data_IF_599283313484
#
_entry.id   IF_599283313484
#
_cell.length_a   1.000
_cell.length_b   1.000
_cell.length_c   1.000
_cell.angle_alpha   90.00
_cell.angle_beta   90.00
_cell.angle_gamma   90.00
#
_symmetry.space_group_name_H-M   'P 1'
#
loop_
_entity.id
_entity.type
_entity.pdbx_description
1 polymer ?
#
# COMPACT_ATOMS: atom_id res chain seq x y z
N UNK A 1 -1.83 -7.46 -24.39
CA UNK A 1 -2.17 -8.07 -23.03
C UNK A 1 -1.24 -7.45 -21.58
N UNK A 2 -2.17 -6.88 -21.12
CA UNK A 2 -1.68 -6.87 -19.67
C UNK A 2 -1.36 -7.82 -18.59
N UNK A 3 -0.46 -7.53 -18.13
CA UNK A 3 0.18 -8.78 -17.00
C UNK A 3 -0.17 -7.99 -15.73
N UNK A 4 -0.36 -8.90 -14.80
CA UNK A 4 0.09 -8.69 -13.32
C UNK A 4 1.38 -8.59 -13.19
N UNK A 5 1.74 -8.14 -12.02
CA UNK A 5 3.09 -8.08 -11.96
C UNK A 5 3.53 -7.64 -9.86
N UNK A 6 4.46 -8.38 -9.67
CA UNK A 6 4.90 -8.31 -8.07
C UNK A 6 6.51 -7.24 -8.57
N UNK A 7 7.27 -6.49 -8.03
CA UNK A 7 8.20 -5.92 -8.05
C UNK A 7 8.78 -5.72 -6.79
N UNK A 8 9.97 -5.65 -6.38
CA UNK A 8 10.93 -5.20 -5.40
C UNK A 8 12.57 -4.78 -6.02
N UNK A 9 12.35 -3.42 -5.80
CA UNK A 9 11.68 -2.70 -4.73
C UNK A 9 10.34 -2.44 -5.53
N UNK A 10 9.06 -1.65 -4.96
CA UNK A 10 7.99 -1.16 -5.80
C UNK A 10 8.94 0.13 -6.67
N UNK A 11 7.77 0.06 -8.27
CA UNK A 11 8.10 1.02 -8.95
C UNK A 11 9.43 0.35 -9.95
N UNK A 12 10.26 -0.35 -9.42
CA UNK A 12 11.49 -0.75 -10.27
C UNK A 12 10.85 -0.93 -11.43
N UNK A 13 12.04 -0.96 -12.50
CA UNK A 13 12.07 -1.21 -13.84
C UNK A 13 12.81 -2.19 -14.43
N UNK A 14 13.10 -3.59 -15.43
CA UNK A 14 14.13 -4.24 -15.29
C UNK A 14 15.00 -4.12 -14.66
N UNK A 15 16.50 -4.29 -15.14
CA UNK A 15 17.78 -4.68 -14.26
C UNK A 15 17.70 -3.64 -12.67
N UNK A 16 16.86 -2.66 -12.68
CA UNK A 16 17.04 -1.65 -11.62
C UNK A 16 16.20 -2.58 -10.40
N UNK A 17 15.06 -3.93 -10.74
CA UNK A 17 14.69 -4.89 -10.19
C UNK A 17 15.58 -5.50 -9.12
N UNK A 18 15.55 -5.91 -7.54
CA UNK A 18 16.28 -6.93 -7.34
C UNK A 18 15.55 -8.59 -7.66
N UNK A 19 14.16 -8.28 -7.82
CA UNK A 19 13.25 -9.44 -7.84
C UNK A 19 11.83 -8.35 -8.93
N UNK A 20 11.33 -9.17 -9.92
CA UNK A 20 10.51 -9.01 -10.69
C UNK A 20 9.26 -10.54 -10.89
N UNK A 21 8.26 -10.48 -11.41
CA UNK A 21 7.32 -12.05 -11.33
C UNK A 21 6.53 -10.85 -12.20
N UNK A 22 6.36 -11.37 -13.32
CA UNK A 22 5.02 -10.77 -13.91
C UNK A 22 4.37 -11.92 -14.41
N UNK A 23 2.81 -12.27 -14.37
CA UNK A 23 2.00 -13.31 -14.48
C UNK A 23 0.64 -12.95 -15.54
N UNK A 24 0.71 -14.05 -16.58
CA UNK A 24 -0.68 -13.93 -17.39
C UNK A 24 -1.63 -15.34 -17.36
N UNK A 25 -3.13 -14.78 -16.94
CA UNK A 25 -3.90 -16.42 -16.46
C UNK A 25 -4.34 -16.43 -18.17
N UNK A 26 -4.42 -17.54 -19.05
CA UNK A 26 -4.72 -18.42 -20.08
C UNK A 26 -5.55 -19.41 -19.63
N UNK A 27 -6.96 -19.21 -19.30
CA UNK A 27 -8.15 -20.22 -18.73
C UNK A 27 -7.41 -21.56 -18.08
N UNK A 28 -6.71 -22.63 -18.32
CA UNK A 28 -5.91 -23.16 -17.94
C UNK A 28 -4.51 -23.67 -17.18
N UNK A 29 -3.90 -22.50 -17.53
CA UNK A 29 -2.46 -22.09 -17.01
C UNK A 29 -2.75 -20.99 -16.65
N UNK A 30 -1.55 -20.37 -15.58
CA UNK A 30 -0.51 -18.81 -15.59
C UNK A 30 0.65 -18.89 -16.41
N UNK A 31 1.02 -18.07 -17.32
CA UNK A 31 2.35 -18.39 -17.82
C UNK A 31 2.89 -17.08 -16.80
N UNK A 32 4.24 -17.33 -15.96
CA UNK A 32 4.92 -16.33 -15.44
C UNK A 32 6.21 -16.19 -15.70
N UNK A 33 6.94 -15.11 -15.53
CA UNK A 33 8.20 -14.73 -15.95
C UNK A 33 8.60 -14.12 -14.84
N UNK A 34 10.14 -14.69 -14.39
CA UNK A 34 10.99 -14.21 -12.89
C UNK A 34 11.98 -13.69 -13.34
N UNK A 35 12.34 -12.86 -12.58
CA UNK A 35 13.87 -12.13 -12.94
C UNK A 35 14.49 -12.08 -11.37
N UNK A 36 16.10 -12.53 -11.00
CA UNK A 36 15.81 -12.54 -9.69
C UNK A 36 17.60 -12.06 -10.04
N UNK A 37 18.02 -10.48 -9.60
CA UNK A 37 19.27 -9.67 -9.84
C UNK A 37 20.42 -10.50 -8.80
N UNK A 38 21.63 -10.01 -9.36
CA UNK A 38 22.97 -11.01 -8.53
C UNK A 38 22.51 -12.56 -8.13
N UNK A 39 21.74 -13.31 -8.52
CA UNK A 39 21.66 -14.55 -7.95
C UNK A 39 21.76 -15.67 -9.14
N UNK A 40 21.65 -16.75 -8.37
CA UNK A 40 21.70 -18.23 -9.27
C UNK A 40 20.29 -18.93 -9.49
N UNK A 41 19.69 -18.47 -8.57
CA UNK A 41 18.16 -18.92 -8.06
C UNK A 41 17.29 -17.79 -8.15
N UNK A 42 16.03 -18.10 -8.05
CA UNK A 42 14.84 -16.84 -8.17
C UNK A 42 13.56 -18.13 -8.14
N UNK A 43 12.77 -17.86 -7.17
CA UNK A 43 11.64 -18.37 -6.91
C UNK A 43 10.38 -17.71 -6.52
N UNK A 44 9.32 -18.28 -6.67
CA UNK A 44 7.95 -17.83 -6.46
C UNK A 44 6.83 -18.97 -5.70
N UNK A 45 6.24 -18.38 -4.46
CA UNK A 45 5.84 -19.20 -3.77
C UNK A 45 4.18 -18.71 -3.84
N UNK A 46 3.80 -19.71 -3.21
CA UNK A 46 1.82 -19.17 -3.03
C UNK A 46 1.41 -19.84 -1.35
N UNK A 47 1.31 -18.81 -0.50
CA UNK A 47 0.86 -18.97 0.86
C UNK A 47 -0.49 -17.96 1.37
N UNK A 48 -1.01 -18.76 2.31
CA UNK A 48 -2.30 -17.74 2.40
C UNK A 48 -2.05 -17.00 3.84
N UNK A 49 -0.36 -17.45 4.24
CA UNK A 49 -0.15 -16.06 5.36
C UNK A 49 1.41 -15.73 4.32
N UNK A 50 1.69 -14.72 5.43
CA UNK A 50 2.85 -13.77 4.89
C UNK A 50 4.31 -14.38 5.54
N UNK A 51 4.39 -15.78 5.11
CA UNK A 51 5.93 -16.78 5.58
C UNK A 51 6.02 -17.57 4.75
N UNK A 52 7.45 -18.19 5.20
CA UNK A 52 8.06 -19.27 3.95
C UNK A 52 7.40 -20.56 4.45
N UNK A 53 7.00 -20.94 5.93
CA UNK A 53 6.82 -21.76 6.09
C UNK A 53 4.77 -22.27 5.51
N UNK A 54 4.71 -23.83 5.12
CA UNK A 54 3.70 -23.98 4.33
C UNK A 54 3.66 -23.24 2.68
N UNK A 55 4.64 -23.15 2.36
CA UNK A 55 4.71 -22.32 1.11
C UNK A 55 5.21 -23.38 -0.20
N UNK A 56 3.44 -23.91 -1.05
CA UNK A 56 4.42 -24.20 -2.40
C UNK A 56 5.00 -23.60 -3.23
N UNK A 57 6.08 -23.85 -3.85
CA UNK A 57 6.78 -22.91 -4.79
C UNK A 57 7.46 -23.90 -6.00
N UNK A 58 7.78 -22.69 -6.94
CA UNK A 58 8.57 -23.01 -7.64
C UNK A 58 9.44 -22.58 -8.33
N UNK A 59 10.67 -22.83 -7.99
CA UNK A 59 12.25 -22.59 -7.77
C UNK A 59 13.05 -22.67 -9.17
N UNK A 60 13.48 -22.02 -9.40
CA UNK A 60 13.91 -21.62 -11.05
C UNK A 60 15.61 -21.54 -10.53
N UNK A 61 16.78 -22.60 -10.72
CA UNK A 61 17.83 -22.21 -10.42
C UNK A 61 18.87 -23.12 -11.17
N UNK A 62 20.06 -22.75 -11.02
CA UNK A 62 21.29 -23.02 -12.09
C UNK A 62 21.70 -24.10 -11.19
N UNK A 63 22.03 -25.28 -12.51
CA UNK A 63 22.68 -26.36 -11.77
C UNK A 63 23.67 -26.99 -13.45
N UNK A 64 24.89 -26.69 -13.12
CA UNK A 64 26.25 -27.00 -13.92
C UNK A 64 25.84 -26.28 -14.99
N UNK A 65 25.81 -24.96 -15.29
CA UNK A 65 25.85 -23.77 -16.07
C UNK A 65 23.89 -24.08 -16.94
N UNK A 66 23.05 -24.82 -16.78
CA UNK A 66 21.94 -25.19 -17.07
C UNK A 66 20.99 -24.65 -16.04
N UNK A 67 19.97 -23.78 -16.69
CA UNK A 67 18.86 -23.24 -15.49
C UNK A 67 17.61 -24.33 -15.85
N UNK A 68 17.44 -25.02 -14.64
CA UNK A 68 16.14 -25.92 -14.49
C UNK A 68 15.08 -25.34 -13.48
N UNK A 69 14.00 -25.91 -13.71
CA UNK A 69 12.51 -25.34 -12.95
C UNK A 69 12.15 -26.60 -11.65
N UNK A 70 12.37 -26.25 -10.81
CA UNK A 70 11.51 -27.86 -9.89
C UNK A 70 10.36 -26.99 -8.93
N UNK A 71 9.57 -27.75 -8.22
CA UNK A 71 8.72 -27.32 -7.29
C UNK A 71 8.92 -28.02 -5.97
N UNK A 72 8.82 -27.35 -4.63
CA UNK A 72 9.06 -27.34 -3.42
C UNK A 72 7.87 -26.83 -2.73
N UNK A 73 7.59 -28.08 -1.32
CA UNK A 73 7.18 -27.52 -0.64
C UNK A 73 8.02 -27.11 0.64
N UNK A 74 7.61 -25.86 1.31
CA UNK A 74 8.69 -24.93 2.06
C UNK A 74 8.05 -25.18 3.51
N UNK A 75 8.47 -26.55 4.07
CA UNK A 75 7.96 -26.82 5.68
C UNK A 75 8.69 -26.63 6.33
N UNK A 76 9.96 -25.62 6.36
CA UNK A 76 10.91 -25.16 7.73
C UNK A 76 11.66 -24.23 6.39
N UNK A 77 11.92 -23.46 7.78
CA UNK A 77 13.38 -22.58 7.30
C UNK A 77 14.90 -23.13 6.76
N UNK A 78 14.68 -24.14 6.07
CA UNK A 78 15.90 -24.93 5.32
C UNK A 78 16.17 -24.92 3.76
N UNK A 79 16.62 -25.22 3.84
CA UNK A 79 17.59 -25.74 2.31
C UNK A 79 15.66 -26.57 1.24
N UNK A 80 15.70 -26.27 0.29
CA UNK A 80 14.15 -27.04 0.20
C UNK A 80 14.42 -28.63 -0.66
N UNK A 81 13.89 -29.41 -0.27
CA UNK A 81 13.51 -30.48 -1.41
C UNK A 81 12.91 -30.17 -2.57
N UNK A 82 13.85 -30.40 -3.81
CA UNK A 82 13.26 -30.18 -4.67
C UNK A 82 12.82 -31.05 -5.01
N UNK A 83 11.53 -31.37 -6.30
CA UNK A 83 10.89 -32.13 -6.31
C UNK A 83 10.75 -31.99 -7.78
N UNK A 84 10.74 -33.24 -8.59
CA UNK A 84 10.49 -33.08 -9.73
C UNK A 84 9.37 -32.62 -10.87
N UNK A 85 9.48 -31.17 -11.53
CA UNK A 85 8.38 -30.47 -11.97
C UNK A 85 7.51 -31.48 -13.30
N UNK A 86 6.78 -32.17 -12.47
CA UNK A 86 5.86 -32.87 -13.30
C UNK A 86 4.75 -31.77 -13.56
N UNK A 87 4.46 -31.30 -14.63
CA UNK A 87 3.26 -30.25 -15.47
C UNK A 87 3.77 -28.90 -15.55
N UNK A 88 5.08 -28.72 -15.20
CA UNK A 88 5.85 -27.26 -15.38
C UNK A 88 5.76 -27.39 -16.35
N UNK A 89 6.21 -25.99 -17.59
CA UNK A 89 6.96 -25.99 -18.37
C UNK A 89 7.79 -25.11 -18.92
N UNK A 90 9.09 -25.02 -18.51
CA UNK A 90 9.72 -23.91 -18.89
C UNK A 90 10.21 -23.48 -20.42
N UNK A 91 9.48 -22.49 -20.70
CA UNK A 91 9.45 -22.06 -22.01
C UNK A 91 10.32 -20.86 -22.50
N UNK A 92 11.18 -20.27 -21.53
CA UNK A 92 12.81 -19.71 -22.10
C UNK A 92 12.90 -19.51 -20.44
N UNK A 93 14.35 -18.98 -20.64
CA UNK A 93 15.21 -19.18 -19.86
C UNK A 93 16.60 -18.35 -20.32
N UNK A 94 17.39 -17.57 -19.05
CA UNK A 94 18.24 -16.74 -19.79
C UNK A 94 19.38 -16.24 -18.17
N UNK A 95 20.30 -16.74 -18.44
CA UNK A 95 21.31 -16.49 -17.16
C UNK A 95 22.41 -15.47 -18.15
N UNK A 96 22.63 -14.24 -17.21
CA UNK A 96 23.66 -13.63 -17.34
C UNK A 96 24.41 -13.62 -16.63
N UNK A 97 25.96 -12.67 -16.23
CA UNK A 97 27.09 -12.89 -15.13
C UNK A 97 26.38 -12.50 -13.86
N UNK A 98 24.74 -11.41 -13.92
CA UNK A 98 24.52 -11.09 -12.71
C UNK A 98 23.64 -11.12 -12.55
N UNK A 99 22.33 -12.12 -13.33
CA UNK A 99 20.44 -12.26 -13.35
C UNK A 99 20.30 -13.89 -13.48
N UNK A 100 19.19 -14.20 -12.83
CA UNK A 100 18.69 -15.25 -13.44
C UNK A 100 17.23 -14.88 -14.02
N UNK A 101 16.77 -15.57 -15.07
CA UNK A 101 15.51 -14.92 -15.81
C UNK A 101 14.91 -16.24 -16.07
N UNK A 102 13.23 -16.36 -15.87
CA UNK A 102 12.92 -17.70 -16.25
C UNK A 102 11.34 -17.62 -16.50
N UNK A 103 10.75 -18.08 -17.45
CA UNK A 103 9.44 -18.19 -18.25
C UNK A 103 9.00 -19.65 -18.20
N UNK A 104 7.95 -19.50 -17.67
CA UNK A 104 7.20 -21.02 -17.40
C UNK A 104 6.06 -21.11 -17.20
N UNK A 105 4.95 -21.61 -17.72
CA UNK A 105 3.47 -22.67 -17.37
C UNK A 105 3.40 -23.08 -16.00
N UNK A 106 2.34 -23.06 -15.50
CA UNK A 106 2.05 -23.72 -14.28
C UNK A 106 0.53 -23.86 -14.40
N UNK A 107 -0.38 -25.14 -14.47
CA UNK A 107 -1.47 -25.47 -14.56
C UNK A 107 -2.42 -24.57 -13.61
N UNK A 108 -3.22 -24.25 -13.54
CA UNK A 108 -4.20 -23.36 -12.86
C UNK A 108 -4.77 -24.19 -11.66
N UNK A 109 -5.27 -25.40 -12.25
CA UNK A 109 -6.30 -26.76 -11.72
C UNK A 109 -5.29 -27.54 -11.87
N UNK A 110 -4.00 -28.24 -11.57
CA UNK A 110 -3.02 -29.30 -11.58
C UNK A 110 -3.86 -30.44 -10.93
N UNK A 111 -3.11 -31.90 -11.46
CA UNK A 111 -4.21 -32.87 -11.06
C UNK A 111 -3.07 -33.21 -9.36
N UNK A 112 -3.87 -34.18 -9.22
CA UNK A 112 -3.55 -34.68 -7.32
C UNK A 112 -2.55 -35.27 -7.47
N UNK A 113 -1.84 -35.56 -8.66
CA UNK A 113 -0.48 -36.33 -8.88
C UNK A 113 0.85 -35.17 -9.17
N UNK A 114 0.55 -34.01 -9.38
CA UNK A 114 1.29 -32.96 -9.35
C UNK A 114 2.15 -32.26 -8.01
N UNK A 115 1.83 -32.76 -7.17
CA UNK A 115 2.19 -31.97 -5.92
C UNK A 115 2.00 -30.29 -5.94
N UNK A 116 1.58 -29.37 -7.40
CA UNK A 116 2.01 -28.03 -7.32
C UNK A 116 0.69 -28.31 -6.83
N UNK A 117 0.59 -26.47 -6.27
CA UNK A 117 -0.65 -26.08 -5.38
C UNK A 117 -1.84 -25.69 -6.88
N UNK A 118 -3.26 -25.65 -6.32
CA UNK A 118 -4.34 -25.22 -7.03
C UNK A 118 -4.09 -23.54 -6.47
N UNK A 119 -4.40 -22.88 -8.58
CA UNK A 119 -4.16 -21.26 -8.67
C UNK A 119 -5.62 -20.84 -8.28
N UNK A 120 -6.88 -21.35 -8.03
CA UNK A 120 -8.18 -20.84 -8.12
C UNK A 120 -8.11 -20.47 -6.84
N UNK A 121 -7.90 -19.88 -5.37
CA UNK A 121 -7.88 -19.28 -4.55
C UNK A 121 -7.12 -17.86 -5.03
N UNK A 122 -6.53 -17.27 -3.90
CA UNK A 122 -5.91 -15.82 -3.78
C UNK A 122 -4.93 -16.17 -2.57
N UNK A 123 -4.09 -15.84 -3.08
CA UNK A 123 -2.71 -16.36 -1.98
C UNK A 123 -1.69 -14.87 -1.60
N UNK A 124 -1.34 -15.14 -0.85
CA UNK A 124 0.57 -14.14 -0.86
C UNK A 124 1.44 -14.78 -1.92
N UNK A 125 1.85 -13.94 -2.59
CA UNK A 125 3.15 -13.91 -3.21
C UNK A 125 4.18 -13.89 -2.86
N UNK A 126 5.22 -14.91 -2.54
CA UNK A 126 6.32 -15.18 -1.73
C UNK A 126 7.59 -15.34 -2.77
N UNK A 127 8.76 -14.46 -2.73
CA UNK A 127 9.64 -14.85 -3.39
C UNK A 127 11.29 -14.84 -2.54
N UNK A 128 12.01 -15.52 -2.83
CA UNK A 128 13.42 -15.54 -3.04
C UNK A 128 14.15 -15.55 -3.92
N UNK A 129 15.66 -14.85 -4.13
CA UNK A 129 16.59 -14.98 -4.71
C UNK A 129 17.95 -15.18 -3.96
N UNK A 130 18.82 -16.01 -4.92
CA UNK A 130 20.35 -16.15 -4.15
C UNK A 130 20.87 -16.85 -4.90
N UNK A 131 22.32 -17.69 -4.06
CA UNK A 131 22.98 -18.25 -5.02
C UNK A 131 22.71 -19.75 -4.70
N UNK A 132 23.47 -20.46 -5.82
CA UNK A 132 23.26 -22.28 -5.37
C UNK A 132 24.70 -22.61 -5.38
N UNK A 133 25.08 -23.00 -4.20
CA UNK A 133 26.49 -23.42 -3.80
C UNK A 133 26.34 -25.02 -3.92
N UNK A 134 27.41 -25.53 -4.24
CA UNK A 134 27.25 -27.08 -4.42
C UNK A 134 26.45 -27.82 -4.69
N UNK A 135 25.15 -27.75 -5.44
CA UNK A 135 24.32 -28.06 -5.93
C UNK A 135 23.23 -27.95 -5.13
N UNK A 136 23.32 -26.66 -3.87
CA UNK A 136 22.20 -26.51 -2.62
C UNK A 136 21.86 -25.37 -2.77
N UNK A 137 20.33 -24.80 -3.05
CA UNK A 137 20.45 -23.44 -2.80
C UNK A 137 20.85 -22.83 -1.44
N UNK A 138 21.34 -21.89 -1.38
CA UNK A 138 21.70 -21.18 -0.36
C UNK A 138 21.11 -20.23 0.01
N UNK A 139 21.29 -19.64 1.44
CA UNK A 139 19.97 -18.42 1.85
C UNK A 139 20.05 -17.53 1.60
N UNK A 140 18.85 -16.89 0.81
CA UNK A 140 18.40 -16.00 0.48
C UNK A 140 18.65 -14.65 1.15
N UNK A 141 18.77 -14.72 2.30
CA UNK A 141 19.56 -13.91 3.60
C UNK A 141 18.37 -12.06 3.14
N UNK A 142 18.80 -11.32 2.76
CA UNK A 142 17.77 -10.47 2.38
C UNK A 142 17.37 -10.39 1.08
N UNK A 143 17.07 -10.72 0.32
CA UNK A 143 17.00 -11.25 -0.84
C UNK A 143 15.75 -12.19 -1.09
N UNK A 144 14.49 -11.52 -0.69
CA UNK A 144 13.23 -12.09 -0.14
C UNK A 144 12.35 -11.37 0.18
N UNK A 145 10.93 -11.15 -0.42
CA UNK A 145 9.56 -10.49 0.17
C UNK A 145 8.57 -11.73 -0.08
N UNK A 146 7.67 -10.83 -0.42
CA UNK A 146 5.94 -11.10 -0.09
C UNK A 146 5.23 -9.87 -0.74
N UNK A 147 4.00 -10.57 -1.56
CA UNK A 147 3.07 -9.43 -2.01
C UNK A 147 2.32 -8.38 -0.24
N UNK A 148 2.00 -7.75 0.02
CA UNK A 148 1.27 -6.78 0.67
C UNK A 148 -0.03 -7.59 0.95
N UNK A 149 -0.72 -7.78 0.07
CA UNK A 149 -2.04 -8.72 0.21
C UNK A 149 -2.32 -10.00 -1.08
N UNK A 150 -3.20 -10.75 -0.25
CA UNK A 150 -3.49 -11.87 -1.39
C UNK A 150 -3.92 -11.44 -2.77
N UNK A 151 -3.31 -12.01 -3.65
CA UNK A 151 -3.29 -11.60 -4.96
C UNK A 151 -4.26 -13.41 -6.04
N UNK A 152 -4.88 -12.58 -6.59
CA UNK A 152 -5.90 -12.94 -7.56
C UNK A 152 -4.85 -13.12 -8.99
N UNK A 153 -4.75 -14.38 -9.26
CA UNK A 153 -3.79 -14.70 -10.68
C UNK A 153 -5.00 -14.66 -11.53
N UNK A 154 -6.09 -14.89 -12.09
CA UNK A 154 -6.72 -14.46 -12.63
C UNK A 154 -7.28 -12.96 -13.16
N UNK A 155 -6.76 -12.15 -12.49
CA UNK A 155 -6.54 -10.75 -12.69
C UNK A 155 -5.38 -10.07 -12.98
N UNK A 156 -4.80 -9.46 -14.39
CA UNK A 156 -4.03 -8.49 -14.12
C UNK A 156 -3.69 -7.32 -13.37
N UNK A 157 -3.38 -7.74 -12.44
CA UNK A 157 -3.13 -6.31 -11.77
C UNK A 157 -1.86 -6.33 -11.33
N UNK A 158 -1.53 -4.84 -11.08
CA UNK A 158 -0.01 -4.55 -10.12
C UNK A 158 -0.06 -4.55 -8.85
N UNK A 159 0.56 -5.87 -8.04
CA UNK A 159 0.60 -6.13 -6.59
C UNK A 159 2.05 -5.59 -6.10
N UNK A 160 1.73 -4.79 -5.02
CA UNK A 160 2.77 -4.05 -4.55
C UNK A 160 3.42 -5.01 -2.85
N UNK A 161 4.57 -5.25 -2.67
CA UNK A 161 5.47 -5.85 -2.15
C UNK A 161 4.72 -5.36 -0.71
N UNK A 162 4.65 -6.30 0.25
CA UNK A 162 4.64 -5.89 2.02
C UNK A 162 5.78 -5.18 2.33
N UNK A 163 6.71 -5.28 2.20
CA UNK A 163 7.88 -4.03 2.48
C UNK A 163 7.61 -2.92 2.08
N UNK A 164 6.71 -2.63 0.97
CA UNK A 164 6.30 -1.57 0.41
C UNK A 164 5.30 -0.78 1.36
N UNK A 165 4.94 0.70 2.08
CA UNK A 165 4.20 0.98 2.48
C UNK A 165 2.61 1.43 1.17
N UNK A 166 1.97 2.36 1.82
CA UNK A 166 1.53 3.09 0.96
C UNK A 166 2.00 3.98 0.11
N UNK A 167 1.93 4.33 -1.51
CA UNK A 167 2.35 5.22 -2.27
C UNK A 167 1.41 6.50 -2.11
N UNK A 168 2.21 7.83 -2.19
CA UNK A 168 1.75 9.09 -2.45
C UNK A 168 1.05 9.47 -3.86
N UNK A 169 0.98 7.97 -4.77
CA UNK A 169 0.93 8.39 -6.43
C UNK A 169 -0.38 8.65 -6.46
N UNK A 170 -0.75 9.84 -6.83
CA UNK A 170 -2.38 10.05 -7.36
C UNK A 170 -3.14 10.73 -5.82
N UNK A 171 -2.19 11.05 -4.63
CA UNK A 171 -2.82 11.74 -3.31
C UNK A 171 -3.24 13.41 -4.07
N UNK A 172 -4.59 13.80 -3.35
CA UNK A 172 -5.03 14.98 -4.13
C UNK A 172 -5.88 15.19 -5.04
N UNK A 173 -5.40 13.68 -6.17
CA UNK A 173 -5.56 13.92 -7.59
C UNK A 173 -6.81 12.73 -7.88
N UNK A 174 -6.42 11.67 -7.50
CA UNK A 174 -7.37 10.30 -7.86
C UNK A 174 -7.88 9.64 -6.63
N UNK A 175 -6.79 10.11 -5.15
CA UNK A 175 -6.73 9.51 -4.07
C UNK A 175 -7.02 10.48 -3.17
N UNK A 176 -8.20 10.55 -1.70
CA UNK A 176 -7.59 10.71 -0.69
C UNK A 176 -6.96 10.31 0.27
N UNK A 177 -6.31 11.05 0.66
CA UNK A 177 -4.62 10.79 1.90
C UNK A 177 -4.74 11.57 2.88
N UNK A 178 -4.34 10.97 3.85
CA UNK A 178 -3.82 11.54 5.35
C UNK A 178 -2.87 10.94 5.39
N UNK A 179 -1.72 11.42 5.67
CA UNK A 179 -0.27 11.25 5.64
C UNK A 179 0.35 12.11 7.39
N UNK A 180 1.36 10.78 7.90
CA UNK A 180 2.02 11.64 8.83
C UNK A 180 3.46 11.06 8.85
N UNK A 181 4.55 12.02 8.52
CA UNK A 181 4.66 12.98 8.51
C UNK A 181 3.71 13.74 7.30
N UNK A 182 3.23 15.18 7.29
CA UNK A 182 2.58 15.48 6.14
C UNK A 182 3.77 15.39 5.13
N UNK A 183 3.08 15.18 3.72
CA UNK A 183 3.99 15.12 2.55
C UNK A 183 5.11 13.61 2.56
N UNK A 184 5.09 12.64 3.30
CA UNK A 184 5.56 11.07 3.28
C UNK A 184 4.78 10.67 2.19
N UNK A 185 5.77 9.42 1.81
CA UNK A 185 5.52 8.89 0.62
C UNK A 185 5.92 7.22 1.10
N UNK A 186 5.46 6.20 1.20
CA UNK A 186 5.60 4.50 1.54
C UNK A 186 6.19 4.93 3.08
N UNK A 187 7.35 4.00 3.05
CA UNK A 187 7.63 3.33 4.06
C UNK A 187 8.73 5.30 4.87
N UNK A 188 8.86 5.99 4.39
CA UNK A 188 8.99 7.27 4.77
C UNK A 188 7.75 7.38 5.69
N UNK A 189 6.51 7.40 5.52
CA UNK A 189 5.31 7.81 6.65
C UNK A 189 5.10 7.02 8.27
N UNK A 190 5.30 7.61 9.14
CA UNK A 190 4.25 7.27 10.19
C UNK A 190 3.12 6.16 10.22
N UNK A 191 2.82 7.38 9.84
CA UNK A 191 0.87 6.87 9.26
C UNK A 191 0.51 7.20 7.66
N UNK A 192 -0.30 6.15 7.28
CA UNK A 192 -1.04 6.58 5.76
C UNK A 192 -2.23 6.24 5.98
N UNK A 193 -3.43 6.67 5.72
CA UNK A 193 -4.57 6.28 5.04
C UNK A 193 -5.09 6.66 4.21
N UNK A 194 -5.22 5.99 3.18
CA UNK A 194 -5.77 6.63 1.42
C UNK A 194 -7.32 6.16 1.54
N UNK A 195 -7.94 7.17 0.71
CA UNK A 195 -9.81 6.86 0.61
C UNK A 195 -10.16 6.82 -0.87
N UNK A 196 -10.94 6.06 -1.31
CA UNK A 196 -11.68 6.17 -3.15
C UNK A 196 -12.98 5.97 -3.11
N UNK A 197 -13.67 7.04 -3.24
CA UNK A 197 -14.64 6.75 -3.03
C UNK A 197 -15.99 5.86 -4.59
N UNK A 198 -16.46 5.03 -4.45
CA UNK A 198 -16.83 4.00 -5.92
C UNK A 198 -18.14 4.23 -5.55
N UNK A 199 -18.84 5.13 -5.81
CA UNK A 199 -20.45 5.24 -5.83
C UNK A 199 -21.58 4.47 -4.93
N UNK A 200 -20.68 3.78 -4.03
CA UNK A 200 -22.26 2.99 -3.16
C UNK A 200 -21.00 2.69 -1.63
N UNK A 201 -19.70 2.57 -1.48
CA UNK A 201 -18.62 2.50 -0.86
C UNK A 201 -17.93 3.54 -0.75
N UNK A 202 -16.56 3.86 -0.05
CA UNK A 202 -15.37 3.94 0.06
C UNK A 202 -14.71 3.14 0.37
N UNK A 203 -13.55 2.45 -0.41
CA UNK A 203 -12.34 1.89 -0.70
C UNK A 203 -11.09 2.37 0.36
N UNK A 204 -10.80 2.17 1.34
CA UNK A 204 -9.95 2.51 2.34
C UNK A 204 -8.57 1.52 2.44
N UNK A 205 -7.27 2.00 2.87
CA UNK A 205 -6.16 1.54 2.81
C UNK A 205 -5.31 1.92 4.18
N UNK A 206 -4.49 1.30 5.03
CA UNK A 206 -4.67 2.20 6.42
C UNK A 206 -3.03 1.37 6.36
N UNK A 207 -1.90 2.27 6.82
CA UNK A 207 -0.44 1.77 6.68
C UNK A 207 -0.23 2.56 8.44
N UNK A 208 0.60 1.56 9.32
CA UNK A 208 1.18 1.89 10.99
C UNK A 208 2.49 1.62 10.70
N UNK A 209 3.48 2.36 10.38
CA UNK A 209 5.17 1.80 11.01
C UNK A 209 4.96 1.48 12.25
N UNK A 210 5.85 0.46 12.53
CA UNK A 210 6.40 -0.20 13.64
C UNK A 210 4.61 0.22 14.76
N UNK A 211 4.00 -0.65 14.13
CA UNK A 211 2.47 -0.46 15.32
C UNK A 211 1.51 -2.00 14.64
N UNK A 212 1.35 -2.79 16.36
CA UNK A 212 0.76 -3.17 15.70
C UNK A 212 -0.91 -3.36 15.84
N UNK A 213 -1.11 -2.20 15.99
CA UNK A 213 -2.61 -1.67 15.56
C UNK A 213 -2.43 -0.25 14.57
N UNK A 214 -3.47 0.12 13.64
CA UNK A 214 -3.90 1.18 13.20
C UNK A 214 -5.37 1.56 13.16
N UNK A 215 -6.14 2.40 13.27
CA UNK A 215 -7.11 3.32 12.79
C UNK A 215 -7.31 3.84 11.95
N UNK A 216 -8.73 4.56 11.99
CA UNK A 216 -8.78 6.14 11.15
C UNK A 216 -10.60 6.03 11.74
N UNK A 217 -10.65 7.36 12.10
CA UNK A 217 -11.88 7.99 13.03
C UNK A 217 -12.71 9.56 12.07
N UNK A 218 -14.18 8.72 12.42
CA UNK A 218 -14.82 9.55 11.47
C UNK A 218 -15.64 10.45 12.49
N UNK A 219 -15.61 11.96 12.84
CA UNK A 219 -15.85 12.72 13.93
C UNK A 219 -16.30 14.32 13.69
N UNK A 220 -17.08 14.15 14.03
CA UNK A 220 -18.20 15.96 13.97
C UNK A 220 -16.59 17.47 14.31
N UNK A 221 -15.66 16.99 15.67
CA UNK A 221 -14.74 17.65 15.31
C UNK A 221 -13.24 16.76 15.41
N UNK A 222 -12.26 17.52 15.99
CA UNK A 222 -10.88 17.13 15.53
C UNK A 222 -10.46 16.33 17.26
N UNK A 223 -11.10 15.86 17.84
CA UNK A 223 -11.27 15.09 19.46
C UNK A 223 -11.91 13.65 19.11
N UNK A 224 -10.83 12.79 20.06
CA UNK A 224 -11.25 11.39 20.00
C UNK A 224 -12.72 11.40 20.81
N UNK A 225 -13.26 11.58 21.13
CA UNK A 225 -14.61 11.83 21.96
C UNK A 225 -15.67 11.59 20.84
N UNK A 226 -17.37 10.77 21.07
CA UNK A 226 -17.94 10.83 19.94
C UNK A 226 -17.14 10.53 18.56
N UNK A 227 -16.20 9.45 17.91
CA UNK A 227 -15.79 9.28 17.05
C UNK A 227 -16.16 7.84 16.85
N UNK A 228 -16.80 7.58 15.74
CA UNK A 228 -16.91 6.40 14.73
C UNK A 228 -15.18 5.82 14.32
N UNK A 229 -15.03 4.65 14.78
CA UNK A 229 -13.46 4.57 14.40
C UNK A 229 -13.58 2.96 13.73
N UNK A 230 -12.82 2.90 12.81
CA UNK A 230 -12.06 1.38 12.18
C UNK A 230 -10.81 1.45 12.74
N UNK A 231 -10.87 0.41 13.25
CA UNK A 231 -9.35 -0.59 13.57
C UNK A 231 -9.20 -1.56 13.28
N UNK A 232 -7.85 -1.49 12.26
CA UNK A 232 -6.86 -2.89 11.94
C UNK A 232 -6.53 -2.71 13.12
N UNK A 233 -6.06 -4.61 13.54
CA UNK A 233 -5.54 -4.80 14.51
C UNK A 233 -4.96 -6.24 14.35
N UNK A 234 -3.37 -6.63 14.43
CA UNK A 234 -2.87 -7.97 14.85
C UNK A 234 -3.63 -8.92 15.61
N UNK A 235 -3.75 -9.95 15.66
CA UNK A 235 -4.40 -10.66 16.43
C UNK A 235 -3.21 -11.46 17.38
N UNK A 236 -3.16 -11.28 18.67
CA UNK A 236 -2.44 -11.38 19.42
C UNK A 236 -1.20 -12.39 19.54
N UNK A 237 0.14 -12.39 19.45
CA UNK A 237 1.19 -13.43 18.73
C UNK A 237 1.21 -14.08 17.26
N UNK A 238 0.22 -13.18 16.33
CA UNK A 238 0.29 -13.84 15.03
C UNK A 238 0.19 -12.26 14.17
N UNK A 239 1.17 -12.89 12.94
CA UNK A 239 0.89 -11.87 11.76
C UNK A 239 -0.51 -11.68 11.16
N UNK A 240 -1.98 -12.31 11.89
CA UNK A 240 -3.30 -12.24 11.12
C UNK A 240 -3.53 -10.55 11.65
N UNK A 241 -3.74 -10.11 10.66
CA UNK A 241 -5.13 -8.78 10.93
C UNK A 241 -6.28 -9.11 10.68
N UNK A 242 -7.14 -8.30 11.59
CA UNK A 242 -8.40 -8.23 11.63
C UNK A 242 -9.11 -7.17 11.73
N UNK A 243 -9.93 -6.43 11.18
CA UNK A 243 -10.56 -5.71 11.33
C UNK A 243 -11.64 -5.03 12.31
N UNK A 244 -12.24 -3.92 12.85
CA UNK A 244 -12.97 -4.07 13.94
C UNK A 244 -13.96 -2.60 14.05
N UNK A 245 -15.19 -2.58 14.62
CA UNK A 245 -15.68 -1.15 14.46
C UNK A 245 -16.05 -0.56 15.88
N UNK A 246 -15.94 0.57 16.23
CA UNK A 246 -16.29 1.08 17.54
C UNK A 246 -16.70 2.09 17.52
N UNK A 247 -17.40 2.20 18.38
CA UNK A 247 -17.95 3.66 18.97
C UNK A 247 -16.95 4.33 20.09
N UNK A 248 -16.25 5.43 19.96
CA UNK A 248 -15.73 5.81 21.07
C UNK A 248 -16.08 7.24 21.82
N UNK A 249 -16.17 7.25 23.17
CA UNK A 249 -17.59 7.54 23.85
C UNK A 249 -16.42 8.81 24.55
N UNK A 250 -15.27 8.15 24.59
CA UNK A 250 -14.55 9.12 25.83
C UNK A 250 -12.94 8.92 25.39
N UNK A 251 -12.22 9.60 26.03
CA UNK A 251 -10.97 9.50 25.89
C UNK A 251 -10.32 8.12 26.76
N UNK A 252 -10.98 6.89 26.32
CA UNK A 252 -10.87 5.80 27.10
C UNK A 252 -10.55 4.32 25.75
N UNK A 253 -9.97 3.43 25.99
CA UNK A 253 -9.85 2.18 25.65
C UNK A 253 -11.49 1.86 24.82
N UNK A 254 -11.27 2.07 23.70
CA UNK A 254 -12.69 1.86 22.70
C UNK A 254 -13.42 0.49 22.73
N UNK A 255 -14.78 0.23 22.98
CA UNK A 255 -15.36 -1.39 22.94
C UNK A 255 -14.92 -1.63 21.41
N UNK A 256 -14.12 -2.35 20.93
CA UNK A 256 -14.05 -3.10 19.48
C UNK A 256 -15.31 -4.21 19.27
N UNK A 257 -15.82 -3.72 18.57
CA UNK A 257 -17.32 -4.50 18.38
C UNK A 257 -16.62 -5.55 16.60
N UNK A 258 -17.44 -6.68 16.41
CA UNK A 258 -17.17 -7.24 15.32
C UNK A 258 -17.73 -6.49 14.09
N UNK A 259 -16.89 -5.87 13.23
CA UNK A 259 -17.34 -4.81 12.00
C UNK A 259 -17.95 -5.91 10.70
N UNK A 260 -19.90 -6.00 11.01
CA UNK A 260 -20.01 -6.97 9.70
C UNK A 260 -20.51 -6.08 8.91
N UNK A 261 -20.67 -4.87 8.85
CA UNK A 261 -20.96 -3.91 7.93
C UNK A 261 -19.71 -3.15 7.26
N UNK A 262 -18.63 -3.95 7.91
CA UNK A 262 -17.09 -3.13 6.83
C UNK A 262 -16.75 -4.75 5.98
N UNK A 263 -16.20 -4.85 4.49
CA UNK A 263 -15.23 -6.38 4.31
C UNK A 263 -14.21 -5.94 4.24
N UNK A 264 -13.47 -6.65 5.01
CA UNK A 264 -11.21 -6.36 4.92
C UNK A 264 -11.42 -6.97 3.62
N UNK A 265 -10.43 -6.18 2.65
CA UNK A 265 -10.17 -6.70 1.18
C UNK A 265 -8.66 -6.83 1.07
N UNK A 266 -8.31 -6.49 2.28
CA UNK A 266 -6.39 -6.69 2.53
C UNK A 266 -6.13 -6.50 3.97
N UNK A 267 -5.39 -7.61 4.27
CA UNK A 267 -4.50 -8.01 5.54
C UNK A 267 -2.93 -7.73 5.37
N UNK A 268 -2.26 -7.35 5.95
CA UNK A 268 -0.82 -7.63 5.90
C UNK A 268 -0.32 -7.07 7.35
N UNK A 269 0.45 -7.95 8.20
CA UNK A 269 1.32 -7.40 9.09
C UNK A 269 3.12 -8.14 8.57
N UNK A 270 3.78 -7.14 8.19
CA UNK A 270 5.38 -7.67 7.81
C UNK A 270 6.39 -6.44 8.22
N UNK A 271 7.31 -6.71 8.73
CA UNK A 271 8.54 -5.96 9.18
C UNK A 271 8.09 -5.35 10.77
N UNK A 272 7.18 -5.26 11.03
CA UNK A 272 6.81 -4.74 12.32
C UNK A 272 5.37 -3.75 12.00
N UNK A 273 5.34 -3.94 10.48
CA UNK A 273 4.29 -2.62 9.97
C UNK A 273 3.08 -3.57 9.78
N UNK A 274 1.71 -2.54 10.03
CA UNK A 274 0.55 -2.95 10.02
C UNK A 274 0.09 -2.47 8.88
N UNK A 275 -0.76 -3.07 7.35
CA UNK A 275 -1.83 -2.76 6.57
C UNK A 275 -3.04 -3.70 6.34
N UNK A 276 -3.68 -2.76 6.47
CA UNK A 276 -5.25 -3.55 5.94
C UNK A 276 -5.91 -2.43 4.80
N UNK A 277 -6.61 -3.49 3.85
CA UNK A 277 -7.70 -2.63 2.86
C UNK A 277 -9.21 -3.05 3.45
N UNK A 278 -10.03 -2.16 3.70
CA UNK A 278 -11.49 -2.59 3.60
C UNK A 278 -12.14 -1.63 2.64
N UNK A 279 -13.49 -1.65 2.71
CA UNK A 279 -14.31 -1.63 1.97
C UNK A 279 -15.37 -0.72 3.29
N UNK A 280 -16.04 0.73 3.55
CA UNK A 280 -16.88 1.41 4.37
C UNK A 280 -17.84 1.98 3.30
N UNK A 281 -19.25 1.09 3.54
CA UNK A 281 -20.50 1.78 3.49
C UNK A 281 -20.67 3.35 3.06
N UNK A 282 -20.76 4.08 2.11
CA UNK A 282 -21.02 5.49 1.78
C UNK A 282 -22.11 5.91 2.90
N UNK A 283 -23.41 5.50 2.22
CA UNK A 283 -24.46 5.41 3.60
C UNK A 283 -24.54 4.07 4.50
N UNK A 284 -24.18 3.92 5.36
CA UNK A 284 -24.80 2.68 6.12
C UNK A 284 -26.01 2.64 6.55
N UNK A 285 -26.70 1.18 5.89
CA UNK A 285 -27.91 0.73 6.72
C UNK A 285 -28.51 1.30 7.87
N UNK A 286 -30.07 0.98 7.70
CA UNK A 286 -30.54 1.68 9.18
C UNK A 286 -30.09 0.75 10.20
N UNK A 287 -29.63 1.34 11.28
CA UNK A 287 -29.17 0.36 12.64
C UNK A 287 -27.72 0.04 12.59
N UNK A 288 -26.89 0.72 11.67
CA UNK A 288 -25.73 0.37 11.64
C UNK A 288 -25.14 1.97 13.01
N UNK A 289 -23.79 1.14 13.29
CA UNK A 289 -23.16 1.87 14.45
C UNK A 289 -22.00 3.09 13.35
N UNK A 290 -21.88 2.83 12.06
CA UNK A 290 -20.75 3.51 11.00
C UNK A 290 -21.08 4.91 10.89
N UNK A 291 -20.55 5.50 11.03
CA UNK A 291 -20.83 7.12 10.45
C UNK A 291 -21.44 7.18 8.81
N UNK A 292 -21.97 7.71 8.69
CA UNK A 292 -22.86 7.91 7.64
C UNK A 292 -21.68 9.10 6.55
N UNK A 293 -20.89 8.14 5.68
CA UNK A 293 -19.49 8.86 4.95
C UNK A 293 -20.50 10.26 3.94
N UNK A 294 -21.89 10.44 3.85
CA UNK A 294 -22.40 11.92 3.26
C UNK A 294 -22.20 13.00 3.66
N UNK A 295 -21.81 13.09 4.93
CA UNK A 295 -21.26 14.74 5.74
C UNK A 295 -20.37 14.27 5.78
N UNK A 296 -19.48 15.66 5.20
CA UNK A 296 -17.93 15.70 5.52
C UNK A 296 -17.75 15.50 7.32
N UNK A 297 -16.25 14.89 7.42
CA UNK A 297 -16.22 14.11 8.95
C UNK A 297 -14.88 15.02 9.24
N UNK A 298 -14.22 15.45 10.37
CA UNK A 298 -12.86 14.91 10.65
C UNK A 298 -12.39 13.80 10.69
N UNK A 299 -11.28 13.48 9.90
CA UNK A 299 -10.53 12.18 9.95
C UNK A 299 -9.59 12.11 10.87
N UNK A 300 -9.73 11.18 12.09
CA UNK A 300 -9.16 11.14 13.20
C UNK A 300 -7.95 10.03 12.68
N UNK A 301 -7.07 10.18 13.14
CA UNK A 301 -5.67 8.51 12.97
C UNK A 301 -5.22 8.53 14.69
N UNK A 302 -5.07 6.83 14.44
CA UNK A 302 -3.99 6.43 15.73
C UNK A 302 -3.40 5.05 15.32
N UNK A 303 -2.24 5.06 15.80
CA UNK A 303 -1.53 3.52 15.93
C UNK A 303 -0.69 3.60 17.06
N UNK A 304 -0.64 2.10 17.34
CA UNK A 304 0.38 1.78 19.20
C UNK A 304 0.07 0.35 18.90
N UNK A 305 1.09 -0.15 19.54
CA UNK A 305 1.33 -1.63 20.41
C UNK A 305 -0.17 -2.26 20.94
N UNK A 306 -0.12 -3.45 21.19
CA UNK A 306 -0.65 -4.49 21.44
C UNK A 306 -0.40 -4.87 23.44
N UNK A 307 -1.08 -4.86 23.96
CA UNK A 307 -0.53 -5.14 25.53
C UNK A 307 -2.10 -5.87 26.44
N UNK A 308 -1.50 -7.39 26.27
CA UNK A 308 -1.78 -8.45 26.53
C UNK A 308 -2.96 -8.83 25.40
N UNK A 309 -3.14 -8.34 24.26
CA UNK A 309 -3.37 -8.81 23.12
C UNK A 309 -4.84 -8.05 22.82
N UNK A 310 -4.88 -6.85 23.47
CA UNK A 310 -5.78 -5.71 23.14
C UNK A 310 -5.14 -4.41 22.37
N UNK A 311 -5.90 -3.52 22.26
CA UNK A 311 -5.01 -2.18 21.86
C UNK A 311 -4.61 -1.51 22.93
N UNK A 312 -3.17 -0.70 22.91
CA UNK A 312 -2.98 -0.30 24.12
C UNK A 312 -3.01 1.38 23.88
N UNK A 313 -2.63 2.16 24.90
CA UNK A 313 -2.85 3.70 24.54
C UNK A 313 -1.50 3.83 23.34
N UNK A 314 -2.16 4.58 22.21
CA UNK A 314 -1.39 5.57 21.34
C UNK A 314 -0.89 6.91 22.14
N UNK A 315 0.45 7.00 21.95
CA UNK A 315 1.17 7.87 22.81
C UNK A 315 1.20 9.46 22.87
N UNK A 316 1.29 10.39 23.29
CA UNK A 316 0.82 11.65 22.83
C UNK A 316 2.03 12.26 21.53
N UNK A 317 2.88 11.48 21.06
CA UNK A 317 3.47 11.56 19.88
C UNK A 317 2.21 11.99 18.88
N UNK A 318 2.90 13.05 17.95
CA UNK A 318 2.22 13.15 16.63
C UNK A 318 2.22 12.01 15.40
N UNK A 319 3.48 11.23 15.64
CA UNK A 319 3.34 9.72 14.61
C UNK A 319 2.10 9.11 14.80
N UNK A 320 1.88 8.99 16.45
CA UNK A 320 0.93 7.67 17.25
C UNK A 320 -0.72 8.26 16.63
N UNK A 321 -0.52 9.52 16.41
CA UNK A 321 -2.11 10.39 16.83
C UNK A 321 -2.16 11.36 15.98
N UNK A 322 -3.35 11.61 15.46
CA UNK A 322 -4.01 13.10 14.70
C UNK A 322 -4.90 13.03 14.27
N UNK A 323 -5.41 14.50 13.73
CA UNK A 323 -6.84 14.43 13.06
C UNK A 323 -6.57 15.52 11.64
N UNK A 324 -7.60 15.45 11.03
CA UNK A 324 -7.23 16.19 10.09
C UNK A 324 -7.40 18.00 10.03
N UNK A 325 -6.78 18.73 9.24
CA UNK A 325 -6.96 19.98 9.64
C UNK A 325 -8.26 20.88 10.04
N UNK A 326 -9.52 20.01 9.20
CA UNK A 326 -10.48 20.43 8.85
C UNK A 326 -11.43 19.28 8.33
N UNK A 327 -12.77 19.32 8.39
CA UNK A 327 -13.99 17.94 7.59
C UNK A 327 -13.51 17.66 6.43
N UNK A 328 -13.05 16.37 5.91
CA UNK A 328 -13.08 16.34 4.63
C UNK A 328 -14.49 15.81 3.79
N UNK A 329 -14.78 15.93 2.95
CA UNK A 329 -15.98 15.23 1.80
C UNK A 329 -14.83 13.82 1.33
N UNK A 330 -15.50 12.76 1.58
CA UNK A 330 -14.57 11.46 1.32
C UNK A 330 -14.97 10.95 -0.17
N UNK A 331 -15.91 12.09 -1.11
CA UNK A 331 -16.02 11.98 -2.40
C UNK A 331 -15.05 12.26 -3.24
N UNK A 332 -14.29 13.48 -2.70
CA UNK A 332 -13.41 14.12 -3.72
C UNK A 332 -12.12 13.63 -2.79
N UNK A 333 -10.84 13.70 -4.10
CA UNK A 333 -9.70 13.05 -3.83
C UNK A 333 -8.99 14.53 -3.14
N UNK A 334 -8.74 14.14 -1.79
CA UNK A 334 -8.14 15.26 -1.06
C UNK A 334 -6.74 14.80 -0.35
N UNK A 335 -5.48 15.75 -0.62
CA UNK A 335 -3.99 15.01 0.03
C UNK A 335 -4.43 15.98 1.44
N UNK A 336 -4.60 15.63 2.41
CA UNK A 336 -4.98 15.64 4.22
C UNK A 336 -3.69 16.22 4.52
N UNK A 337 -3.31 17.89 4.69
CA UNK A 337 -2.78 18.27 5.75
C UNK A 337 -1.23 18.69 4.66
N UNK A 338 -1.60 18.56 3.61
CA UNK A 338 -0.96 19.78 3.05
C UNK A 338 -1.82 20.90 2.59
N UNK A 339 -2.76 21.04 2.91
CA UNK A 339 -4.00 22.35 3.47
C UNK A 339 -3.03 22.78 4.53
N UNK A 340 -1.90 23.75 4.26
CA UNK A 340 -1.07 24.44 5.33
C UNK A 340 0.51 23.91 5.11
N UNK A 341 0.76 23.20 4.12
CA UNK A 341 2.15 23.76 3.46
C UNK A 341 2.09 25.19 3.37
N UNK A 342 3.15 25.80 3.90
CA UNK A 342 2.82 27.03 4.07
C UNK A 342 3.30 27.21 1.84
N UNK A 343 1.96 28.16 1.62
CA UNK A 343 2.51 28.53 0.33
C UNK A 343 3.66 29.54 0.01
N UNK A 344 3.65 28.75 -1.14
CA UNK A 344 5.63 29.17 -1.24
C UNK A 344 5.96 30.07 -2.71
N UNK A 345 6.76 31.30 -2.67
CA UNK A 345 7.17 32.01 -3.72
C UNK A 345 8.21 30.94 -4.58
N UNK A 346 8.39 30.08 -4.23
CA UNK A 346 9.68 29.20 -4.48
C UNK A 346 9.36 28.69 -5.86
N UNK A 347 10.07 28.58 -7.04
CA UNK A 347 10.02 28.54 -8.56
C UNK A 347 9.06 29.57 -9.41
N UNK A 348 8.85 30.70 -8.73
CA UNK A 348 7.88 31.73 -10.11
C UNK A 348 9.17 32.34 -10.78
N UNK A 349 8.44 32.34 -11.69
CA UNK A 349 9.28 32.30 -13.26
C UNK A 349 10.25 31.38 -13.80
N UNK A 350 10.04 30.46 -13.02
CA UNK A 350 10.63 28.60 -13.77
C UNK A 350 9.80 28.11 -13.60
N UNK A 351 8.98 27.35 -12.99
CA UNK A 351 7.93 26.44 -12.48
C UNK A 351 6.33 27.04 -12.51
N UNK A 352 6.49 27.82 -12.04
CA UNK A 352 5.15 28.52 -11.33
C UNK A 352 5.25 29.93 -12.06
N UNK A 353 3.98 30.67 -12.31
CA UNK A 353 3.54 32.31 -12.34
C UNK A 353 3.35 32.93 -11.47
N UNK A 354 4.11 33.58 -11.13
CA UNK A 354 3.19 34.28 -9.56
C UNK A 354 2.92 35.88 -10.08
N UNK A 355 1.72 35.60 -9.18
CA UNK A 355 1.93 37.50 -8.42
C UNK A 355 1.96 37.88 -7.05
N UNK A 356 3.20 39.04 -6.75
CA UNK A 356 3.42 39.34 -5.43
C UNK A 356 3.29 40.55 -5.16
N UNK A 357 2.88 40.83 -3.89
CA UNK A 357 2.69 42.38 -3.12
C UNK A 357 3.54 42.41 -1.91
N UNK A 358 4.58 42.84 -1.40
CA UNK A 358 5.05 43.75 -2.28
C UNK A 358 5.47 42.97 -3.75
N UNK A 359 6.47 43.65 -4.75
CA UNK A 359 6.59 42.70 -5.62
C UNK A 359 8.15 42.10 -5.52
N UNK A 360 8.73 40.96 -5.40
CA UNK A 360 9.73 40.93 -5.04
C UNK A 360 9.68 40.19 -3.94
N UNK A 361 8.83 39.96 -2.94
CA UNK A 361 8.98 38.93 -1.41
C UNK A 361 8.49 38.47 -1.61
N UNK A 362 8.87 37.25 -0.64
CA UNK A 362 9.20 36.00 -0.42
C UNK A 362 8.60 35.70 0.86
N UNK A 363 7.70 33.98 0.63
CA UNK A 363 6.93 33.66 1.90
C UNK A 363 6.15 34.86 2.71
N UNK A 364 6.57 34.67 3.91
CA UNK A 364 5.95 35.07 5.06
C UNK A 364 6.43 37.01 4.82
N UNK A 365 7.21 37.40 3.99
CA UNK A 365 7.69 38.90 3.93
C UNK A 365 6.46 39.36 2.69
N UNK A 366 5.58 38.51 2.30
CA UNK A 366 4.54 39.48 1.18
C UNK A 366 3.56 39.95 2.49
N UNK A 367 2.87 40.95 1.76
CA UNK A 367 1.22 41.24 2.23
C UNK A 367 0.85 40.33 1.58
N UNK A 368 0.62 39.21 -0.06
CA UNK A 368 -0.23 38.81 -0.64
C UNK A 368 0.49 38.58 -1.86
N UNK A 369 0.59 36.93 -2.22
CA UNK A 369 1.14 36.50 -3.17
C UNK A 369 -0.49 35.49 -4.01
N UNK A 370 0.35 35.03 -5.12
CA UNK A 370 -0.73 34.03 -5.76
C UNK A 370 0.59 33.36 -6.97
N UNK A 371 0.08 32.10 -6.68
CA UNK A 371 1.21 31.50 -7.50
C UNK A 371 0.04 30.55 -8.39
N UNK A 372 0.72 30.34 -9.51
CA UNK A 372 -0.51 29.22 -10.78
C UNK A 372 0.73 28.24 -11.14
N UNK A 373 -0.02 27.35 -11.33
CA UNK A 373 1.09 26.17 -13.02
C UNK A 373 -0.29 25.81 -13.54
N UNK A 374 0.34 25.70 -14.57
CA UNK A 374 -0.62 24.93 -15.50
C UNK A 374 -0.54 23.42 -15.28
N UNK A 375 -1.40 22.50 -14.67
CA UNK A 375 -1.06 21.08 -15.24
C UNK A 375 -2.54 20.44 -16.67
N UNK A 376 -2.30 19.37 -16.70
CA UNK A 376 -2.42 18.90 -17.89
C UNK A 376 -3.65 19.19 -18.70
N UNK A 377 -4.96 19.51 -17.31
CA UNK A 377 -6.36 20.12 -17.75
C UNK A 377 -7.08 20.93 -16.65
N UNK A 378 -6.03 21.46 -16.18
CA UNK A 378 -6.62 22.78 -14.86
C UNK A 378 -5.21 23.35 -14.65
N UNK A 379 -6.20 24.78 -13.88
CA UNK A 379 -4.70 25.49 -13.57
C UNK A 379 -4.98 25.12 -12.47
N UNK A 380 -3.74 25.30 -11.23
CA UNK A 380 -3.70 25.09 -10.11
C UNK A 380 -3.19 26.34 -9.44
N UNK A 381 -4.07 26.73 -8.22
CA UNK A 381 -3.86 28.32 -7.41
C UNK A 381 -3.38 28.06 -6.18
N UNK A 382 -2.27 29.08 -5.92
CA UNK A 382 -2.10 28.99 -4.42
C UNK A 382 -1.90 30.21 -3.70
N UNK A 383 -2.52 30.93 -3.13
CA UNK A 383 -2.87 32.10 -2.27
C UNK A 383 -2.83 32.39 -1.39
N UNK A 384 -2.18 33.28 -0.70
CA UNK A 384 -1.63 33.86 0.47
C UNK A 384 -2.08 35.16 0.89
N UNK A 385 -2.65 35.36 1.73
CA UNK A 385 -2.90 37.05 2.56
C UNK A 385 -2.33 37.08 4.05
N UNK A 386 -1.41 38.06 4.25
CA UNK A 386 -0.49 38.31 5.39
C UNK A 386 -1.79 38.94 6.28
N UNK A 387 -2.19 38.21 7.46
CA UNK A 387 -3.18 38.92 8.41
C UNK A 387 -4.44 38.53 8.56
N UNK A 388 -4.73 38.07 7.43
CA UNK A 388 -6.24 38.11 6.68
C UNK A 388 -7.26 36.87 6.70
N UNK A 389 -8.54 37.48 6.69
CA UNK A 389 -9.48 35.84 6.85
C UNK A 389 -9.84 35.75 5.91
N UNK A 390 -9.61 36.34 4.80
CA UNK A 390 -9.91 36.18 3.67
C UNK A 390 -9.09 36.31 2.02
N UNK A 391 -8.94 35.70 0.72
CA UNK A 391 -8.27 36.11 0.58
C UNK A 391 -8.88 35.60 -1.07
N UNK A 392 -8.63 36.22 -2.16
CA UNK A 392 -9.51 35.95 -3.31
C UNK A 392 -8.67 36.46 -5.00
N UNK A 393 -8.80 35.81 -5.95
CA UNK A 393 -8.46 36.09 -7.32
C UNK A 393 -9.41 36.70 -7.91
N UNK A 394 -9.28 37.56 -9.14
CA UNK A 394 -10.23 37.63 -9.87
C UNK A 394 -9.55 38.01 -11.12
N UNK A 395 -10.54 36.94 -12.61
CA UNK A 395 -10.01 37.41 -13.72
C UNK A 395 -10.59 38.39 -14.37
N UNK A 396 -10.29 38.98 -15.74
CA UNK A 396 -10.49 40.24 -16.31
C UNK A 396 -9.92 40.55 -17.36
N UNK A 397 -10.63 40.82 -18.09
CA UNK A 397 -9.55 41.09 -19.61
C UNK A 397 -9.33 42.46 -19.58
N UNK A 398 -10.02 43.67 -18.64
CA UNK A 398 -9.51 44.98 -18.61
C UNK A 398 -8.47 44.89 -17.03
N UNK A 399 -7.88 46.02 -16.67
CA UNK A 399 -7.20 46.52 -15.96
C UNK A 399 -7.55 47.41 -14.99
N UNK A 400 -9.26 46.75 -14.44
CA UNK A 400 -9.84 47.86 -13.59
C UNK A 400 -10.58 46.49 -12.43
N UNK A 401 -10.47 47.71 -11.44
CA UNK A 401 -10.76 46.70 -9.67
C UNK A 401 -12.31 46.92 -9.91
#
# INVERSE_FOLDING_TARGET
MTKGCLRDPAGCSGTDCNFFVTYSYQQDHVEFELFGKDSTYVSIGFNDKQEMINTDSVICYVNNGVLLIRSAKLTSKSAPILEEANYLNLTNSSMDQNSVQCRFTHPFRPTNSSKLRNLDDEFYLIHGTGSVQNHVLDYHQAKRGVSAYHVNLTRNVESRSASDALAADGCGKTVGCLRYPIGCSGTDCSYMATYRYQGGHVNFEMFGKQADWVAIGFSDNDEMPDTDAVVCQRVSQSSTVVIRSSRIAAESRPPLEVANDLVLTGKSFFSNNIQCRFTHPYIPEAGSKLSNLSQDAFLLYAKGALTGGDIDYHTKEKSHRGASPQRVDLKIATDIGNVGQAVTTDGCGMTKGCLRDPAGCSGTDCNFFVTYSYQQDHVEFELFGKDSTYVSIGFNDKQEM
#
